data_IF_629010392877
#
_entry.id   IF_629010392877
#
_cell.length_a   1.000
_cell.length_b   1.000
_cell.length_c   1.000
_cell.angle_alpha   90.00
_cell.angle_beta   90.00
_cell.angle_gamma   90.00
#
_symmetry.space_group_name_H-M   'P 1'
#
loop_
_entity.id
_entity.type
_entity.pdbx_description
1 polymer ?
#
# COMPACT_ATOMS: atom_id res chain seq x y z
N UNK A 1 21.94 14.66 18.56
CA UNK A 1 21.20 15.26 17.88
C UNK A 1 19.41 15.60 18.33
N UNK A 2 18.84 16.69 18.35
CA UNK A 2 17.72 16.95 19.09
C UNK A 2 16.90 16.27 17.58
N UNK A 3 16.10 15.15 17.65
CA UNK A 3 14.92 14.92 16.87
C UNK A 3 13.98 15.68 17.07
N UNK A 4 13.77 16.87 16.03
CA UNK A 4 12.49 17.31 16.01
C UNK A 4 11.06 16.22 16.16
N UNK A 5 10.16 16.70 16.77
CA UNK A 5 9.17 15.72 16.66
C UNK A 5 8.41 15.73 15.45
N UNK A 6 7.09 14.75 15.32
CA UNK A 6 6.52 14.89 13.81
C UNK A 6 5.56 16.28 14.52
N UNK A 7 5.21 16.45 15.71
CA UNK A 7 4.37 17.39 16.34
C UNK A 7 4.66 18.47 15.69
N UNK A 8 6.06 18.96 15.45
CA UNK A 8 6.77 20.15 15.06
C UNK A 8 5.83 20.78 13.60
N UNK A 9 5.37 19.52 12.78
CA UNK A 9 4.70 19.95 11.58
C UNK A 9 3.42 20.28 11.92
N UNK A 10 3.22 21.62 12.00
CA UNK A 10 2.26 21.56 12.46
C UNK A 10 0.66 22.00 11.13
N UNK A 11 1.05 22.74 10.00
CA UNK A 11 0.47 23.03 8.72
C UNK A 11 0.27 21.86 8.05
N UNK A 12 -0.76 21.75 7.07
CA UNK A 12 -0.83 20.74 5.91
C UNK A 12 0.45 20.76 4.87
N UNK A 13 0.77 21.76 4.65
CA UNK A 13 2.74 22.59 3.79
C UNK A 13 3.02 21.73 4.09
N UNK A 14 3.93 21.54 5.33
CA UNK A 14 4.78 21.24 6.59
C UNK A 14 4.55 20.02 6.37
N UNK A 15 3.89 19.37 6.74
CA UNK A 15 3.61 17.83 6.78
C UNK A 15 3.62 17.40 5.20
N UNK A 16 3.62 17.54 3.92
CA UNK A 16 3.85 17.49 2.60
C UNK A 16 5.45 17.56 2.32
N UNK A 17 5.84 18.40 3.12
CA UNK A 17 7.68 18.71 2.86
C UNK A 17 8.45 17.51 3.68
N UNK A 18 7.97 17.29 4.56
CA UNK A 18 8.36 16.51 5.55
C UNK A 18 8.22 15.11 4.79
N UNK A 19 7.41 14.48 4.60
CA UNK A 19 6.86 13.64 3.77
C UNK A 19 7.93 13.57 2.06
N UNK A 20 7.60 14.47 1.91
CA UNK A 20 8.72 14.41 0.43
C UNK A 20 10.48 14.20 0.67
N UNK A 21 10.34 15.19 1.92
CA UNK A 21 12.00 14.64 2.21
C UNK A 21 12.12 13.72 2.70
N UNK A 22 11.23 12.58 3.14
CA UNK A 22 11.47 11.39 3.76
C UNK A 22 11.35 10.14 2.32
N UNK A 23 10.33 10.84 1.49
CA UNK A 23 10.46 9.67 0.00
C UNK A 23 11.74 9.75 -0.70
N UNK A 24 12.65 11.48 -0.39
CA UNK A 24 13.52 11.34 -1.08
C UNK A 24 14.83 10.14 -0.20
N UNK A 25 14.58 10.19 1.37
CA UNK A 25 15.83 9.18 1.70
C UNK A 25 15.85 7.70 1.22
N UNK A 26 14.73 7.38 0.81
CA UNK A 26 14.56 5.92 0.24
C UNK A 26 14.24 5.11 1.14
N UNK A 27 14.26 5.57 2.31
CA UNK A 27 13.83 4.41 3.92
C UNK A 27 12.68 4.46 3.97
N UNK A 28 12.16 2.74 3.70
CA UNK A 28 10.77 2.55 3.69
C UNK A 28 10.17 2.61 5.17
N UNK A 29 11.11 2.01 5.99
CA UNK A 29 10.63 2.48 7.69
C UNK A 29 10.14 3.72 8.02
N UNK A 30 10.98 5.06 7.53
CA UNK A 30 10.57 6.04 7.69
C UNK A 30 9.54 6.47 7.17
N UNK A 31 9.50 6.03 5.99
CA UNK A 31 7.82 6.80 5.34
C UNK A 31 6.95 5.96 5.71
N UNK A 32 6.96 4.90 6.18
CA UNK A 32 5.83 3.91 6.79
C UNK A 32 5.19 5.15 8.29
N UNK A 33 6.44 4.93 8.90
CA UNK A 33 6.34 5.83 10.19
C UNK A 33 6.01 7.14 10.10
N UNK A 34 6.04 7.80 9.45
CA UNK A 34 5.61 9.01 9.13
C UNK A 34 4.09 9.18 8.99
N UNK A 35 3.94 8.31 7.35
CA UNK A 35 2.31 8.36 7.13
C UNK A 35 1.39 7.56 7.95
N UNK A 36 1.63 6.58 8.74
CA UNK A 36 1.25 6.02 9.34
C UNK A 36 0.73 6.85 10.57
N UNK A 37 1.86 8.23 11.57
CA UNK A 37 1.84 9.15 12.05
C UNK A 37 0.30 10.01 11.60
N UNK A 38 0.89 10.25 10.25
CA UNK A 38 -0.78 11.44 9.75
C UNK A 38 -1.47 10.94 9.95
N UNK A 39 -1.75 9.51 9.09
CA UNK A 39 -3.21 8.71 9.23
C UNK A 39 -4.14 9.04 10.57
N UNK A 40 -3.31 9.14 11.74
CA UNK A 40 -3.71 9.05 13.61
C UNK A 40 -4.03 10.25 13.65
N UNK A 41 -3.43 11.21 12.92
CA UNK A 41 -3.37 13.06 13.39
C UNK A 41 -4.42 13.71 12.41
N UNK A 42 -4.76 13.21 11.00
CA UNK A 42 -5.19 14.17 10.23
C UNK A 42 -6.57 13.48 9.62
N UNK A 43 -7.55 14.32 9.18
CA UNK A 43 -8.87 14.01 8.82
C UNK A 43 -8.69 13.05 8.16
N UNK A 44 -9.83 12.10 7.65
CA UNK A 44 -9.42 11.05 5.84
C UNK A 44 -9.43 12.05 4.88
N UNK A 45 -10.17 13.04 4.33
CA UNK A 45 -9.57 13.82 3.50
C UNK A 45 -8.18 14.30 3.22
N UNK A 46 -8.04 15.27 4.48
CA UNK A 46 -6.94 15.55 4.45
C UNK A 46 -5.66 14.60 3.91
N UNK A 47 -5.88 13.34 4.75
CA UNK A 47 -4.77 12.28 4.78
C UNK A 47 -4.48 11.96 3.13
N UNK A 48 -5.70 11.43 2.22
CA UNK A 48 -6.18 11.11 1.29
C UNK A 48 -5.28 12.32 0.19
N UNK A 49 -5.59 14.10 0.31
CA UNK A 49 -5.28 14.63 0.05
C UNK A 49 -3.85 14.33 -0.65
N UNK A 50 -3.18 14.10 0.73
CA UNK A 50 -1.67 13.74 0.58
C UNK A 50 -1.46 12.46 0.33
N UNK A 51 -1.81 11.15 0.17
CA UNK A 51 -1.65 10.21 -0.59
C UNK A 51 -1.41 10.47 -2.12
N UNK A 52 -2.46 11.32 -2.50
CA UNK A 52 -2.86 11.44 -3.59
C UNK A 52 -1.65 12.30 -4.59
N UNK A 53 -1.08 13.21 -4.09
CA UNK A 53 0.41 14.10 -4.19
C UNK A 53 1.35 13.33 -4.27
N UNK A 54 1.68 12.31 -3.59
CA UNK A 54 2.95 11.48 -2.74
C UNK A 54 2.56 9.99 -3.15
N UNK A 55 2.79 9.80 -4.68
CA UNK A 55 2.86 8.25 -5.00
C UNK A 55 3.48 7.14 -4.23
N UNK A 56 5.14 7.79 -3.89
CA UNK A 56 6.02 6.80 -2.81
C UNK A 56 5.01 6.82 -1.68
N UNK A 57 4.38 7.53 -0.83
CA UNK A 57 3.83 7.59 0.38
C UNK A 57 3.03 6.75 0.47
N UNK A 58 2.28 6.97 -0.70
CA UNK A 58 0.54 6.16 -0.74
C UNK A 58 1.35 4.58 -1.30
N UNK A 59 2.31 4.02 -1.53
CA UNK A 59 2.80 3.06 -2.28
C UNK A 59 3.09 2.20 -0.49
N UNK A 60 3.97 2.86 -0.35
CA UNK A 60 4.41 2.49 1.32
C UNK A 60 3.06 2.56 2.30
N UNK A 61 2.36 3.05 2.31
CA UNK A 61 1.41 2.84 2.90
C UNK A 61 0.39 1.91 2.67
N UNK A 62 0.16 1.41 1.10
CA UNK A 62 -0.57 0.52 1.10
C UNK A 62 -0.02 -0.93 1.10
N UNK A 63 1.56 -1.31 0.84
CA UNK A 63 1.94 -1.91 1.41
C UNK A 63 2.32 -2.76 3.30
N UNK A 64 2.34 -1.02 3.62
CA UNK A 64 1.69 -0.96 5.28
C UNK A 64 0.29 -2.14 5.87
N UNK A 65 -0.91 -1.49 4.58
CA UNK A 65 -1.99 -2.48 5.39
C UNK A 65 -1.90 -3.69 4.69
N UNK A 66 -1.70 -3.87 3.61
CA UNK A 66 -1.43 -5.58 3.47
C UNK A 66 -0.49 -6.04 4.25
N UNK A 67 0.37 -5.93 4.54
CA UNK A 67 1.52 -6.46 5.78
C UNK A 67 0.78 -6.50 7.29
N UNK A 68 0.11 -6.05 7.12
CA UNK A 68 -1.14 -5.66 8.46
C UNK A 68 -2.37 -6.78 8.33
N UNK A 69 -2.90 -7.08 7.30
CA UNK A 69 -3.56 -7.41 7.00
C UNK A 69 -4.57 -6.70 7.15
N UNK A 70 -5.05 -5.47 6.86
CA UNK A 70 -5.37 -4.73 7.00
C UNK A 70 -6.28 -4.67 5.75
N UNK A 71 -7.22 -5.41 4.86
CA UNK A 71 -7.81 -5.78 3.79
C UNK A 71 -8.93 -4.70 3.61
N UNK A 72 -9.88 -4.12 4.12
CA UNK A 72 -11.00 -3.42 3.95
C UNK A 72 -10.01 -2.14 3.82
N UNK A 73 -9.35 -1.79 4.55
CA UNK A 73 -8.56 -0.70 4.40
C UNK A 73 -7.60 -0.46 2.92
N UNK A 74 -7.10 -1.57 3.48
CA UNK A 74 -5.93 -1.73 1.50
C UNK A 74 -7.54 -1.53 0.70
N UNK A 75 -8.09 -2.40 0.50
CA UNK A 75 -9.73 -2.02 -0.89
C UNK A 75 -9.66 -0.64 -1.09
N UNK A 76 -10.47 0.26 0.23
CA UNK A 76 -10.18 1.41 0.04
C UNK A 76 -9.30 2.52 -0.67
N UNK A 77 -8.24 2.19 -0.30
CA UNK A 77 -7.15 2.85 -0.74
C UNK A 77 -6.52 2.77 -2.34
N UNK A 78 -6.81 1.56 -2.58
CA UNK A 78 -6.16 1.45 -3.54
C UNK A 78 -6.96 1.54 -4.53
N UNK A 79 -8.72 1.62 -4.75
CA UNK A 79 -9.66 2.58 -5.16
C UNK A 79 -9.48 3.71 -5.45
N UNK A 80 -9.39 4.72 -4.19
CA UNK A 80 -9.30 6.02 -4.09
C UNK A 80 -7.74 5.92 -5.23
N UNK A 81 -6.72 5.71 -5.26
CA UNK A 81 -5.43 5.61 -5.94
C UNK A 81 -5.55 5.45 -7.69
N UNK A 82 -6.96 4.53 -7.56
CA UNK A 82 -7.08 4.21 -9.61
C UNK A 82 -6.69 2.80 -9.61
N UNK A 83 -6.49 2.27 -8.85
CA UNK A 83 -6.09 0.82 -8.08
C UNK A 83 -7.04 0.05 -8.25
N UNK A 84 -8.46 0.02 -9.23
CA UNK A 84 -10.11 -0.67 -9.15
C UNK A 84 -9.79 -2.10 -9.30
N UNK A 85 -9.30 -2.56 -10.40
CA UNK A 85 -9.09 -4.01 -10.34
C UNK A 85 -8.67 -4.83 -9.59
N UNK A 86 -6.98 -4.08 -9.52
CA UNK A 86 -5.96 -4.95 -8.19
C UNK A 86 -6.88 -4.91 -7.16
N UNK A 87 -7.60 -3.55 -7.02
CA UNK A 87 -8.24 -3.94 -5.17
C UNK A 87 -9.71 -4.46 -4.73
N UNK A 88 -9.65 -5.59 -6.17
CA UNK A 88 -10.46 -6.93 -6.12
C UNK A 88 -9.78 -7.91 -6.08
N UNK A 89 -8.42 -8.46 -6.87
CA UNK A 89 -7.59 -9.36 -6.49
C UNK A 89 -7.93 -9.60 -4.88
N UNK A 90 -8.08 -11.12 -4.58
CA UNK A 90 -8.09 -11.74 -3.06
C UNK A 90 -7.02 -11.84 -2.58
N UNK A 91 -6.35 -11.45 -1.45
CA UNK A 91 -5.20 -11.48 -0.91
C UNK A 91 -4.86 -13.13 -1.37
N UNK A 92 -3.40 -12.90 -1.02
CA UNK A 92 -2.28 -14.68 -1.80
C UNK A 92 -2.92 -15.42 -0.84
N UNK A 93 -2.98 -15.31 0.30
CA UNK A 93 -3.46 -16.50 1.19
C UNK A 93 -4.76 -16.50 1.22
N UNK A 94 -5.72 -15.82 0.70
CA UNK A 94 -7.00 -16.39 0.09
C UNK A 94 -6.99 -17.40 -0.96
N UNK A 95 -6.19 -17.07 -2.12
CA UNK A 95 -6.07 -17.50 -3.25
C UNK A 95 -5.58 -18.82 -2.96
N UNK A 96 -4.38 -18.79 -2.34
CA UNK A 96 -3.58 -19.98 -1.86
C UNK A 96 -4.45 -21.22 -1.28
N UNK A 97 -5.47 -20.73 0.26
CA UNK A 97 -6.26 -21.30 0.53
C UNK A 97 -7.52 -22.01 -0.21
N UNK A 98 -8.29 -20.80 -1.79
CA UNK A 98 -8.76 -21.61 -2.34
C UNK A 98 -8.52 -22.57 -3.21
N UNK A 99 -7.18 -22.27 -3.46
CA UNK A 99 -6.60 -23.23 -4.75
C UNK A 99 -6.43 -24.43 -3.99
N UNK A 100 -6.03 -24.51 -2.62
CA UNK A 100 -5.81 -25.54 -1.66
C UNK A 100 -6.98 -26.85 -1.03
N UNK A 101 -8.28 -26.00 -1.40
CA UNK A 101 -9.78 -26.50 -1.38
C UNK A 101 -10.35 -27.05 -2.35
N UNK A 102 -9.35 -26.93 -3.73
CA UNK A 102 -10.22 -27.43 -5.19
C UNK A 102 -9.49 -28.48 -5.46
N UNK A 103 -10.86 -29.70 -5.48
CA UNK A 103 -10.70 -31.16 -5.13
C UNK A 103 -10.06 -31.60 -6.86
N UNK A 104 -9.66 -32.54 -7.03
CA UNK A 104 -9.07 -32.94 -8.66
C UNK A 104 -10.74 -33.02 -9.49
N UNK A 105 -10.20 -31.98 -10.84
CA UNK A 105 -11.72 -31.80 -11.29
C UNK A 105 -11.79 -30.45 -11.81
N UNK A 106 -11.56 -29.69 -11.26
CA UNK A 106 -11.96 -27.90 -11.13
C UNK A 106 -10.94 -27.55 -11.87
N UNK A 107 -9.83 -27.56 -13.03
CA UNK A 107 -9.09 -27.14 -14.34
C UNK A 107 -9.39 -26.13 -14.39
N UNK A 108 -10.12 -25.31 -14.64
CA UNK A 108 -10.42 -24.21 -14.97
C UNK A 108 -10.82 -23.18 -13.78
N UNK A 109 -10.89 -23.44 -12.42
CA UNK A 109 -11.02 -22.90 -11.37
C UNK A 109 -9.37 -22.80 -11.08
N UNK A 110 -8.57 -23.98 -10.99
CA UNK A 110 -7.44 -23.77 -10.54
C UNK A 110 -6.22 -22.96 -11.37
N UNK A 111 -6.82 -22.76 -12.72
CA UNK A 111 -6.36 -22.00 -13.82
C UNK A 111 -6.41 -20.55 -13.85
N UNK A 112 -7.87 -20.24 -12.96
CA UNK A 112 -7.94 -18.98 -12.76
C UNK A 112 -7.46 -18.00 -11.57
N UNK A 113 -7.66 -18.90 -10.36
CA UNK A 113 -6.90 -18.78 -9.27
C UNK A 113 -5.08 -18.46 -9.05
N UNK A 114 -4.65 -19.45 -10.25
CA UNK A 114 -3.05 -19.20 -10.87
C UNK A 114 -2.49 -17.92 -11.90
N UNK A 115 -3.87 -17.53 -12.76
CA UNK A 115 -3.82 -16.45 -12.78
C UNK A 115 -4.07 -15.10 -11.94
N UNK A 116 -4.91 -15.36 -10.80
CA UNK A 116 -4.65 -14.39 -10.05
C UNK A 116 -3.94 -13.80 -9.02
N UNK A 117 -2.98 -14.98 -9.10
CA UNK A 117 -1.43 -15.16 -8.04
C UNK A 117 -0.33 -14.51 -8.50
N UNK A 118 -0.47 -14.82 -10.14
CA UNK A 118 0.47 -14.37 -11.34
C UNK A 118 0.58 -12.44 -11.40
N UNK A 119 -0.97 -12.52 -11.79
CA UNK A 119 -1.04 -10.82 -11.54
C UNK A 119 -0.65 -9.88 -10.20
N UNK A 120 -1.20 -10.90 -8.95
CA UNK A 120 -0.95 -10.49 -7.50
C UNK A 120 0.65 -10.08 -7.82
N UNK A 121 1.77 -11.35 -8.08
CA UNK A 121 2.57 -11.07 -8.51
C UNK A 121 3.45 -10.06 -9.03
N UNK A 122 3.46 -9.91 -10.00
CA UNK A 122 3.25 -8.72 -10.79
C UNK A 122 2.85 -7.36 -10.38
N UNK A 123 2.37 -7.42 -9.79
CA UNK A 123 1.36 -6.00 -9.22
C UNK A 123 2.61 -5.89 -7.56
N UNK A 124 3.04 -6.74 -7.26
CA UNK A 124 4.25 -6.48 -6.32
C UNK A 124 5.43 -6.28 -7.01
N UNK A 125 5.94 -6.86 -8.28
CA UNK A 125 7.06 -6.12 -8.97
C UNK A 125 7.04 -5.16 -9.34
N UNK A 126 6.08 -4.95 -10.43
CA UNK A 126 5.45 -3.50 -10.38
C UNK A 126 5.54 -2.43 -9.65
N UNK A 127 5.50 -2.61 -8.35
CA UNK A 127 5.96 -2.36 -7.14
C UNK A 127 7.01 -1.89 -6.53
N UNK A 128 8.04 -3.01 -6.70
CA UNK A 128 9.50 -2.73 -6.53
C UNK A 128 9.94 -1.79 -7.82
N UNK A 129 9.29 -1.91 -8.59
CA UNK A 129 10.08 -1.32 -9.95
C UNK A 129 9.38 0.18 -9.80
N UNK A 130 8.80 0.21 -9.53
CA UNK A 130 8.15 1.99 -9.51
C UNK A 130 8.33 2.79 -8.41
N UNK A 131 9.22 2.22 -7.15
CA UNK A 131 9.82 2.32 -6.28
C UNK A 131 11.40 2.62 -6.23
N UNK A 132 11.78 1.62 -7.53
CA UNK A 132 13.09 2.15 -7.34
C UNK A 132 13.91 1.34 -6.58
N UNK A 133 13.24 0.07 -5.56
CA UNK A 133 14.38 -0.91 -5.18
C UNK A 133 14.20 -2.08 -6.09
N UNK A 134 15.93 -1.60 -6.53
CA UNK A 134 16.83 -2.80 -7.83
C UNK A 134 17.85 -2.21 -6.68
#
# INVERSE_FOLDING_TARGET
MSTWPLSTFVSQASKSIILNLAASTYDGDLITKIVNKFKSSLSESTFQSILLKNPVAAFHFLNFLRQTGQLIRLKKYMKLLGFIRESEIPSYNQLMQKLMNLSSGHVDEVNKYLMQIAEYCELCFCYCFRLGLK
#
